data_IF_658223457558
#
_entry.id   IF_658223457558
#
_cell.length_a   1.000
_cell.length_b   1.000
_cell.length_c   1.000
_cell.angle_alpha   90.00
_cell.angle_beta   90.00
_cell.angle_gamma   90.00
#
_symmetry.space_group_name_H-M   'P 1'
#
loop_
_entity.id
_entity.type
_entity.pdbx_description
1 polymer ?
#
# COMPACT_ATOMS: atom_id res chain seq x y z
N UNK A 1 6.81 -12.66 -4.02
CA UNK A 1 6.24 -10.78 -4.01
C UNK A 1 5.75 -10.22 -5.62
N UNK A 2 4.81 -9.87 -5.39
CA UNK A 2 4.69 -9.03 -6.49
C UNK A 2 4.18 -7.46 -6.15
N UNK A 3 4.89 -6.64 -7.14
CA UNK A 3 4.57 -5.06 -7.44
C UNK A 3 3.87 -4.98 -7.85
N UNK A 4 3.26 -3.87 -8.34
CA UNK A 4 1.98 -3.48 -9.38
C UNK A 4 1.80 -1.99 -9.38
N UNK A 5 0.62 -1.64 -10.34
CA UNK A 5 0.14 -0.13 -9.78
C UNK A 5 -1.30 -0.62 -10.22
N UNK A 6 -2.09 0.09 -9.75
CA UNK A 6 -3.92 0.16 -9.84
C UNK A 6 -4.02 0.51 -11.08
N UNK A 7 -4.89 0.65 -11.47
CA UNK A 7 -5.72 1.65 -12.78
C UNK A 7 -5.48 3.50 -11.95
N UNK A 8 -5.74 3.23 -10.86
CA UNK A 8 -5.99 4.70 -10.32
C UNK A 8 -4.30 5.15 -10.19
N UNK A 9 -3.82 4.43 -10.36
CA UNK A 9 -2.08 5.03 -9.95
C UNK A 9 -1.53 4.76 -8.88
N UNK A 10 -2.12 3.91 -7.72
CA UNK A 10 -1.02 3.52 -6.55
C UNK A 10 -0.42 2.25 -7.03
N UNK A 11 1.01 2.32 -6.08
CA UNK A 11 1.84 1.70 -6.30
C UNK A 11 1.72 0.43 -4.97
N UNK A 12 1.97 -0.74 -5.37
CA UNK A 12 1.76 -1.54 -4.10
C UNK A 12 2.47 -2.73 -3.82
N UNK A 13 3.24 -3.46 -2.74
CA UNK A 13 3.79 -4.26 -2.85
C UNK A 13 3.04 -5.64 -2.09
N UNK A 14 2.60 -6.99 -3.22
CA UNK A 14 1.78 -7.69 -2.47
C UNK A 14 2.45 -9.11 -2.11
N UNK A 15 2.57 -9.77 -0.95
CA UNK A 15 2.84 -11.47 -0.69
C UNK A 15 1.98 -11.97 -0.65
N UNK A 16 1.56 -12.89 -1.53
CA UNK A 16 0.15 -13.78 -1.47
C UNK A 16 0.79 -15.12 -1.13
N UNK A 17 0.02 -15.34 0.50
CA UNK A 17 0.32 -16.89 0.88
C UNK A 17 -1.09 -17.52 1.40
N UNK A 18 -0.81 -18.84 2.00
CA UNK A 18 -2.35 -19.08 1.84
C UNK A 18 -3.23 -18.55 2.63
N UNK A 19 -2.63 -17.83 3.55
CA UNK A 19 -3.62 -17.08 4.63
C UNK A 19 -4.66 -16.50 4.24
N UNK A 20 -5.88 -16.50 4.69
CA UNK A 20 -7.24 -15.97 4.14
C UNK A 20 -7.45 -14.08 4.76
N UNK A 21 -6.39 -13.71 5.53
CA UNK A 21 -6.60 -12.62 5.86
C UNK A 21 -4.98 -11.56 5.38
N UNK A 22 -5.16 -11.24 4.71
CA UNK A 22 -3.54 -10.37 4.73
C UNK A 22 -3.07 -9.01 5.60
N UNK A 23 -1.87 -9.13 6.29
CA UNK A 23 -1.25 -7.96 6.82
C UNK A 23 -1.63 -6.53 5.97
N UNK A 24 -1.88 -5.52 6.12
CA UNK A 24 -2.09 -4.00 5.40
C UNK A 24 -1.01 -3.41 6.04
N UNK A 25 -0.24 -2.80 5.50
CA UNK A 25 0.98 -1.59 6.56
C UNK A 25 1.03 -0.85 5.80
N UNK A 26 0.01 0.29 6.60
CA UNK A 26 0.10 1.74 5.64
C UNK A 26 0.81 2.86 6.16
N UNK A 27 2.07 3.34 5.53
CA UNK A 27 2.75 4.55 6.39
C UNK A 27 2.17 5.67 6.00
N UNK A 28 2.74 6.38 7.01
CA UNK A 28 2.20 7.84 7.54
C UNK A 28 2.61 9.09 6.35
N UNK A 29 1.98 10.09 6.28
CA UNK A 29 2.72 11.35 5.29
C UNK A 29 4.08 11.64 5.70
N UNK A 30 4.59 11.83 4.55
CA UNK A 30 5.95 12.07 4.43
C UNK A 30 7.17 11.18 4.10
N UNK A 31 5.94 9.89 4.18
CA UNK A 31 7.01 8.62 3.82
C UNK A 31 6.60 7.77 2.59
N UNK A 32 7.19 6.59 2.68
CA UNK A 32 7.12 5.46 1.84
C UNK A 32 6.69 3.80 2.17
N UNK A 33 5.75 2.91 1.79
CA UNK A 33 6.00 1.65 1.79
C UNK A 33 7.21 1.04 2.18
N UNK A 34 8.67 1.64 2.06
CA UNK A 34 9.96 1.42 1.97
C UNK A 34 10.43 1.29 3.81
N UNK A 35 9.54 1.98 4.00
CA UNK A 35 9.66 2.22 6.15
C UNK A 35 9.31 0.64 6.43
N UNK A 36 8.46 0.41 6.24
CA UNK A 36 7.72 -1.29 6.30
C UNK A 36 8.66 -2.39 6.10
N UNK A 37 10.23 -2.14 5.56
CA UNK A 37 11.33 -3.11 5.01
C UNK A 37 11.13 -4.30 6.04
N UNK A 38 11.50 -3.99 7.67
CA UNK A 38 11.96 -4.75 8.44
C UNK A 38 10.63 -5.25 8.84
N UNK A 39 9.32 -4.47 9.26
CA UNK A 39 8.14 -5.71 9.27
C UNK A 39 7.68 -6.51 7.99
N UNK A 40 7.82 -6.09 6.89
CA UNK A 40 7.94 -6.83 5.50
C UNK A 40 8.87 -8.23 5.66
N UNK A 41 9.89 -8.20 6.14
CA UNK A 41 10.72 -9.08 6.42
C UNK A 41 10.58 -10.59 7.45
N UNK A 42 10.02 -9.68 8.69
CA UNK A 42 9.78 -10.38 9.66
C UNK A 42 8.58 -11.45 9.19
N UNK A 43 7.31 -10.46 8.85
CA UNK A 43 6.39 -11.50 8.67
C UNK A 43 6.10 -11.92 6.83
N UNK A 44 7.02 -12.41 6.24
CA UNK A 44 7.23 -12.57 5.03
C UNK A 44 6.34 -14.23 4.84
N UNK A 45 5.81 -15.00 5.98
CA UNK A 45 5.11 -16.11 6.04
C UNK A 45 3.82 -15.61 5.86
N UNK A 46 3.21 -14.35 5.73
CA UNK A 46 2.17 -14.12 6.49
C UNK A 46 1.85 -13.68 4.51
N UNK A 47 0.43 -13.31 4.40
CA UNK A 47 -0.29 -12.65 3.50
C UNK A 47 0.21 -11.16 3.27
N UNK A 48 0.60 -10.51 2.73
CA UNK A 48 0.73 -8.53 3.39
C UNK A 48 0.50 -7.75 1.95
N UNK A 49 0.37 -6.65 2.44
CA UNK A 49 0.00 -5.69 1.51
C UNK A 49 0.69 -4.42 1.90
N UNK A 50 1.22 -3.72 1.50
CA UNK A 50 1.80 -2.64 1.82
C UNK A 50 1.60 -1.43 0.38
N UNK A 51 1.52 -0.22 0.61
CA UNK A 51 1.62 0.44 -0.47
C UNK A 51 1.79 2.04 -0.36
N UNK A 52 2.00 3.16 -1.12
CA UNK A 52 2.62 4.11 -1.31
C UNK A 52 0.89 4.59 -1.46
N UNK A 53 0.76 5.62 -0.21
CA UNK A 53 0.08 6.43 -0.29
C UNK A 53 -0.49 7.71 -1.18
N UNK A 54 -1.63 8.03 -1.32
CA UNK A 54 -1.70 9.05 -2.45
C UNK A 54 -0.84 10.34 -2.46
N UNK A 55 0.07 10.66 -3.55
CA UNK A 55 1.10 11.58 -3.77
C UNK A 55 1.92 11.17 -3.04
N UNK A 56 2.38 9.68 -2.59
CA UNK A 56 4.05 9.60 -1.78
C UNK A 56 4.46 8.25 -2.67
N UNK A 57 5.85 8.47 -2.79
CA UNK A 57 6.42 7.23 -3.60
C UNK A 57 6.43 7.23 -5.00
N UNK A 58 5.74 6.49 -5.41
CA UNK A 58 5.31 5.83 -6.79
C UNK A 58 3.77 5.66 -6.75
N UNK A 59 2.93 6.56 -5.86
CA UNK A 59 1.31 6.08 -6.18
C UNK A 59 1.11 7.88 -6.89
N UNK A 60 0.34 8.01 -7.43
CA UNK A 60 0.15 9.53 -8.17
C UNK A 60 -1.26 10.11 -7.12
N UNK A 61 -0.75 11.46 -7.47
CA UNK A 61 -1.43 12.33 -7.03
C UNK A 61 -2.35 12.60 -7.86
N UNK A 62 -3.79 12.70 -7.63
CA UNK A 62 -4.95 12.31 -8.52
C UNK A 62 -5.70 13.60 -8.57
N UNK A 63 -5.37 14.62 -7.28
CA UNK A 63 -6.29 15.66 -7.21
C UNK A 63 -5.09 16.85 -6.61
N UNK A 64 -5.85 18.10 -5.81
CA UNK A 64 -4.58 18.79 -5.23
C UNK A 64 -5.13 19.21 -3.82
N UNK A 65 -6.35 19.01 -3.90
CA UNK A 65 -7.35 18.72 -2.28
C UNK A 65 -7.41 16.92 -2.05
N UNK A 66 -6.46 16.70 -1.66
CA UNK A 66 -6.84 14.94 -1.27
C UNK A 66 -7.63 15.39 0.62
N UNK A 67 -8.00 14.90 0.64
CA UNK A 67 -8.82 14.47 1.84
C UNK A 67 -8.82 12.88 2.50
N UNK A 68 -9.36 12.64 3.48
CA UNK A 68 -9.25 11.44 4.56
C UNK A 68 -10.14 10.19 3.63
N UNK A 69 -11.15 10.43 3.18
CA UNK A 69 -12.22 10.39 2.42
C UNK A 69 -11.43 9.17 0.79
N UNK A 70 -10.64 10.13 0.22
CA UNK A 70 -9.61 9.50 -0.28
C UNK A 70 -8.76 8.83 -0.16
N UNK A 71 -7.79 8.76 1.08
CA UNK A 71 -7.06 8.18 1.69
C UNK A 71 -8.13 6.62 1.34
N UNK A 72 -9.32 6.35 2.16
CA UNK A 72 -9.93 5.36 2.37
C UNK A 72 -10.24 4.72 1.52
N UNK A 73 -10.71 5.57 0.24
CA UNK A 73 -11.11 4.94 -0.77
C UNK A 73 -9.77 4.21 -1.82
N UNK A 74 -8.43 4.75 -1.56
CA UNK A 74 -7.61 4.42 -2.12
C UNK A 74 -7.53 2.82 -1.44
N UNK A 75 -7.60 2.78 -0.29
CA UNK A 75 -7.33 1.37 0.45
C UNK A 75 -8.45 0.66 0.39
N UNK A 76 -9.40 0.95 -0.29
CA UNK A 76 -10.41 -0.19 -0.81
C UNK A 76 -10.31 -0.41 -2.48
N UNK A 77 -10.03 0.42 -2.52
CA UNK A 77 -9.51 -0.01 -4.50
C UNK A 77 -8.27 -1.15 -4.45
N UNK A 78 -7.39 -1.15 -3.28
CA UNK A 78 -6.41 -2.19 -3.09
C UNK A 78 -7.04 -3.69 -2.69
N UNK A 79 -8.23 -3.49 -1.82
CA UNK A 79 -8.52 -5.11 -1.19
C UNK A 79 -9.81 -5.15 -1.88
#
# INVERSE_FOLDING_TARGET
>A
MATGNTASGTFYVYNNKEQLIPIVFIHGVGLTYEIWQPQLNFFNNYSNLSYDILGHGKSSLLKQNISFDDFSEQLIDLI
#
